data_IF_568906887223
#
_entry.id   IF_568906887223
#
_cell.length_a   1.000
_cell.length_b   1.000
_cell.length_c   1.000
_cell.angle_alpha   90.00
_cell.angle_beta   90.00
_cell.angle_gamma   90.00
#
_symmetry.space_group_name_H-M   'P 1'
#
loop_
_entity.id
_entity.type
_entity.pdbx_description
1 polymer ?
#
# COMPACT_ATOMS: atom_id res chain seq x y z
N UNK A 1 46.82 -35.16 2.67
CA UNK A 1 45.60 -33.80 2.78
C UNK A 1 44.90 -33.28 1.93
N UNK A 2 43.63 -33.69 2.02
CA UNK A 2 43.00 -32.44 0.52
C UNK A 2 41.54 -31.51 1.86
N UNK A 3 42.01 -30.46 1.18
CA UNK A 3 41.57 -29.38 2.51
C UNK A 3 40.18 -29.36 1.46
N UNK A 4 38.56 -29.49 1.87
CA UNK A 4 37.79 -29.31 1.52
C UNK A 4 36.94 -27.43 0.92
N UNK A 5 37.42 -26.96 0.20
CA UNK A 5 36.52 -25.67 0.60
C UNK A 5 35.40 -25.85 0.40
N UNK A 6 34.64 -25.08 1.32
CA UNK A 6 33.22 -24.92 1.43
C UNK A 6 32.81 -23.75 0.87
N UNK A 7 32.26 -23.49 -0.42
CA UNK A 7 31.68 -22.49 -0.66
C UNK A 7 30.66 -22.03 -0.22
N UNK A 8 30.65 -21.43 0.59
CA UNK A 8 29.21 -20.36 1.02
C UNK A 8 28.45 -19.56 -0.01
N UNK A 9 27.45 -20.29 -0.26
CA UNK A 9 26.32 -19.16 -1.64
C UNK A 9 25.63 -19.04 -0.27
N UNK A 10 25.96 -17.71 -0.71
CA UNK A 10 25.28 -16.63 -0.02
C UNK A 10 24.15 -16.28 -0.91
N UNK A 11 22.86 -16.67 -0.46
CA UNK A 11 21.45 -16.46 -1.02
C UNK A 11 21.38 -15.05 -0.67
N UNK A 12 21.26 -14.47 -1.27
CA UNK A 12 20.84 -12.80 -1.53
C UNK A 12 19.43 -12.83 -1.59
N UNK A 13 18.65 -12.28 -0.68
CA UNK A 13 16.93 -12.26 -1.15
C UNK A 13 17.40 -10.95 -2.34
N UNK A 14 16.59 -11.38 -3.76
CA UNK A 14 15.76 -11.11 -4.73
C UNK A 14 15.29 -9.68 -4.16
N UNK A 15 15.52 -8.33 -4.30
CA UNK A 15 14.48 -7.59 -3.60
C UNK A 15 13.54 -7.66 -4.96
N UNK A 16 12.28 -7.90 -4.25
CA UNK A 16 11.23 -7.26 -4.46
C UNK A 16 11.16 -6.32 -6.15
N UNK A 17 10.80 -6.94 -7.40
CA UNK A 17 11.67 -5.89 -8.43
C UNK A 17 10.25 -4.29 -8.38
N UNK A 18 11.58 -3.42 -8.22
CA UNK A 18 10.63 -2.00 -8.19
C UNK A 18 11.24 -2.66 -10.28
N UNK A 19 9.80 -1.71 -10.81
CA UNK A 19 10.00 -1.48 -12.24
C UNK A 19 11.29 -1.08 -12.74
N UNK A 20 11.38 -1.91 -14.03
CA UNK A 20 12.47 -1.60 -14.78
C UNK A 20 13.12 0.04 -14.61
N UNK A 21 12.06 0.83 -14.90
CA UNK A 21 12.13 2.11 -15.24
C UNK A 21 12.48 3.30 -13.53
N UNK A 22 12.03 2.35 -12.53
CA UNK A 22 12.86 3.03 -11.26
C UNK A 22 14.33 3.43 -11.49
N UNK A 23 14.74 2.63 -12.30
CA UNK A 23 16.52 2.75 -12.52
C UNK A 23 16.53 4.23 -12.68
N UNK A 24 15.76 5.20 -13.66
CA UNK A 24 16.01 5.98 -14.47
C UNK A 24 16.51 7.08 -13.58
N UNK A 25 17.46 7.80 -13.77
CA UNK A 25 17.67 9.61 -12.79
C UNK A 25 16.65 10.33 -13.10
N UNK A 26 16.27 10.73 -13.55
CA UNK A 26 14.93 11.68 -14.09
C UNK A 26 12.84 11.81 -13.79
N UNK A 27 13.62 10.59 -12.62
CA UNK A 27 12.04 10.63 -12.00
C UNK A 27 11.09 11.85 -11.54
N UNK A 28 10.03 11.96 -12.06
CA UNK A 28 8.90 12.86 -11.32
C UNK A 28 8.34 12.75 -10.13
N UNK A 29 7.90 13.32 -9.12
CA UNK A 29 7.65 13.47 -8.04
C UNK A 29 6.91 12.07 -7.38
N UNK A 30 5.97 11.85 -8.74
CA UNK A 30 4.83 10.49 -8.22
C UNK A 30 5.35 9.55 -8.68
N UNK A 31 6.14 9.09 -10.00
CA UNK A 31 7.04 8.07 -10.02
C UNK A 31 8.48 7.92 -8.81
N UNK A 32 8.55 8.81 -7.56
CA UNK A 32 9.92 8.61 -6.63
C UNK A 32 8.79 7.76 -6.33
N UNK A 33 7.52 8.20 -5.33
CA UNK A 33 6.76 7.88 -4.32
C UNK A 33 6.23 6.71 -5.19
N UNK A 34 5.79 6.01 -6.50
CA UNK A 34 5.83 4.92 -6.59
C UNK A 34 6.81 3.60 -6.70
N UNK A 35 8.03 4.04 -7.11
CA UNK A 35 9.24 3.44 -6.78
C UNK A 35 9.58 3.45 -5.07
N UNK A 36 9.28 4.10 -4.21
CA UNK A 36 9.28 3.76 -2.86
C UNK A 36 8.18 3.25 -2.38
N UNK A 37 6.78 2.66 -3.16
CA UNK A 37 5.76 2.19 -2.45
C UNK A 37 5.90 0.46 -2.98
N UNK A 38 5.49 -0.49 -2.48
CA UNK A 38 5.43 -1.45 -2.69
C UNK A 38 4.05 -1.74 -2.67
N UNK A 39 3.34 -0.78 -2.62
CA UNK A 39 1.63 -1.10 -2.85
C UNK A 39 1.44 -0.34 -4.13
N UNK A 40 2.09 0.60 -4.57
CA UNK A 40 1.97 1.42 -5.62
C UNK A 40 2.59 0.50 -7.05
N UNK A 41 3.55 0.33 -6.99
CA UNK A 41 4.65 -0.24 -7.57
C UNK A 41 4.01 -1.52 -7.93
N UNK A 42 3.48 -2.59 -6.99
CA UNK A 42 2.23 -3.49 -7.44
C UNK A 42 1.22 -3.13 -8.35
N UNK A 43 0.29 -1.78 -7.96
CA UNK A 43 -1.00 -0.97 -8.83
C UNK A 43 -0.08 -0.74 -10.34
N UNK A 44 1.39 -0.39 -10.49
CA UNK A 44 1.93 -0.04 -11.74
C UNK A 44 1.67 -1.30 -12.65
N UNK A 45 2.10 -2.17 -11.91
CA UNK A 45 2.60 -3.66 -12.53
C UNK A 45 1.48 -4.27 -13.24
N UNK A 46 0.06 -4.08 -12.36
CA UNK A 46 -1.11 -4.97 -12.91
C UNK A 46 -1.40 -3.73 -13.93
N UNK A 47 -1.96 -2.46 -14.11
CA UNK A 47 -2.25 -1.45 -14.19
C UNK A 47 -1.53 -1.60 -15.83
N UNK A 48 0.19 -2.07 -16.00
CA UNK A 48 0.38 -2.59 -17.40
C UNK A 48 0.03 -3.82 -17.78
N UNK A 49 -0.19 -4.24 -17.10
CA UNK A 49 -1.08 -5.83 -17.26
C UNK A 49 -2.13 -5.76 -18.06
N UNK A 50 -3.26 -4.99 -17.46
CA UNK A 50 -4.58 -4.51 -17.97
C UNK A 50 -4.47 -3.85 -19.45
N UNK A 51 -3.53 -2.54 -19.67
CA UNK A 51 -3.00 -2.06 -20.57
C UNK A 51 -2.62 -2.57 -21.78
N UNK A 52 -2.14 -3.62 -21.60
CA UNK A 52 -1.12 -4.22 -22.74
C UNK A 52 -2.60 -5.28 -23.55
N UNK A 53 -3.50 -6.03 -22.71
CA UNK A 53 -4.78 -6.54 -23.23
C UNK A 53 -5.81 -5.58 -23.67
N UNK A 54 -5.85 -4.39 -23.44
CA UNK A 54 -7.05 -3.10 -23.45
C UNK A 54 -7.30 -2.90 -24.95
N UNK A 55 -8.01 -2.33 -25.35
CA UNK A 55 -8.00 -1.36 -26.50
C UNK A 55 -7.51 0.31 -26.47
N UNK A 56 -6.93 0.48 -25.38
CA UNK A 56 -6.98 1.36 -25.07
C UNK A 56 -5.63 2.25 -25.84
N UNK A 57 -6.14 3.89 -26.05
CA UNK A 57 -4.38 3.78 -27.35
C UNK A 57 -3.93 4.46 -26.75
N UNK A 58 -2.49 4.82 -26.80
CA UNK A 58 -1.33 5.29 -26.81
C UNK A 58 -1.35 6.82 -26.20
N UNK A 59 -2.42 7.56 -26.96
CA UNK A 59 -2.56 9.17 -26.41
C UNK A 59 -3.58 8.79 -24.82
N UNK A 60 -4.74 7.80 -25.07
CA UNK A 60 -5.33 7.77 -23.74
C UNK A 60 -4.61 7.74 -22.18
N UNK A 61 -3.73 6.51 -22.89
CA UNK A 61 -2.65 6.49 -21.92
C UNK A 61 -1.65 7.30 -21.32
N UNK A 62 -1.15 8.38 -22.36
CA UNK A 62 -0.28 9.18 -21.81
C UNK A 62 -0.93 10.66 -21.34
N UNK A 63 -2.29 10.76 -21.65
CA UNK A 63 -3.10 11.53 -21.06
C UNK A 63 -3.24 11.20 -19.52
N UNK A 64 -3.50 9.72 -19.48
CA UNK A 64 -3.58 9.42 -17.89
C UNK A 64 -2.62 9.93 -17.48
N UNK A 65 -1.50 9.18 -17.35
CA UNK A 65 -0.04 9.68 -17.20
C UNK A 65 0.18 10.87 -16.30
N UNK A 66 -0.22 12.11 -17.69
CA UNK A 66 -0.18 13.19 -17.26
C UNK A 66 -1.23 13.71 -16.29
N UNK A 67 -2.16 13.29 -16.07
CA UNK A 67 -3.16 13.26 -14.77
C UNK A 67 -2.69 13.12 -13.53
N UNK A 68 -1.91 11.37 -13.67
CA UNK A 68 -1.48 10.56 -12.49
C UNK A 68 -0.45 11.53 -12.00
N UNK A 69 0.26 11.80 -12.87
CA UNK A 69 1.40 13.20 -12.01
C UNK A 69 0.94 14.66 -11.15
N UNK A 70 0.01 14.79 -11.78
CA UNK A 70 -0.44 15.79 -10.90
C UNK A 70 -0.65 15.74 -9.45
N UNK A 71 -0.87 14.48 -9.12
CA UNK A 71 -0.81 13.87 -7.43
C UNK A 71 0.49 14.28 -6.53
N UNK A 72 1.44 14.90 -7.59
CA UNK A 72 3.12 14.88 -7.18
C UNK A 72 3.00 13.73 -5.90
N UNK A 73 3.52 13.65 -4.71
CA UNK A 73 4.07 12.50 -3.64
C UNK A 73 2.76 12.35 -3.00
N UNK A 74 1.81 12.39 -3.54
CA UNK A 74 0.48 12.04 -2.78
C UNK A 74 0.00 10.40 -2.73
N UNK A 75 0.43 9.57 -1.91
CA UNK A 75 0.22 8.41 -1.70
C UNK A 75 -1.70 8.00 -2.31
N UNK A 76 -2.24 8.68 -1.99
CA UNK A 76 -4.17 8.02 -1.70
C UNK A 76 -4.40 9.23 -2.99
N UNK A 77 -3.92 9.86 -3.41
CA UNK A 77 -4.14 10.27 -4.91
C UNK A 77 -3.67 9.38 -5.89
N UNK A 78 -2.29 9.02 -6.31
CA UNK A 78 -1.61 8.22 -6.66
C UNK A 78 -2.75 6.69 -6.58
N UNK A 79 -2.90 6.34 -5.62
CA UNK A 79 -3.27 5.39 -5.89
C UNK A 79 -4.60 4.79 -6.39
N UNK A 80 -5.48 6.08 -6.16
CA UNK A 80 -7.12 6.29 -6.67
C UNK A 80 -6.88 6.52 -8.03
N UNK A 81 -5.34 7.10 -8.89
CA UNK A 81 -5.75 7.66 -9.69
C UNK A 81 -5.45 6.19 -10.71
N UNK A 82 -4.22 4.94 -10.16
CA UNK A 82 -4.60 3.88 -10.56
C UNK A 82 -5.78 2.81 -10.44
N UNK A 83 -6.08 2.90 -9.43
CA UNK A 83 -7.53 2.14 -9.34
C UNK A 83 -8.79 2.31 -10.14
N UNK A 84 -8.85 4.26 -10.35
CA UNK A 84 -9.66 4.16 -11.32
C UNK A 84 -9.15 4.14 -13.15
N UNK A 85 -7.80 4.04 -13.39
CA UNK A 85 -7.15 3.49 -15.02
C UNK A 85 -7.58 2.00 -14.67
N UNK A 86 -7.29 1.34 -13.55
CA UNK A 86 -7.10 0.03 -14.24
C UNK A 86 -8.83 -0.46 -14.58
N UNK A 87 -9.73 0.00 -13.41
CA UNK A 87 -10.95 -0.03 -14.00
C UNK A 87 -11.42 0.16 -15.39
N UNK A 88 -11.39 1.17 -15.98
CA UNK A 88 -11.23 2.05 -16.52
C UNK A 88 -10.77 0.82 -18.22
N UNK A 89 -9.11 0.00 -17.98
CA UNK A 89 -8.96 -0.73 -18.54
C UNK A 89 -9.92 -2.08 -19.01
N UNK A 90 -10.19 -2.70 -17.43
CA UNK A 90 -10.91 -3.78 -17.35
C UNK A 90 -12.51 -3.73 -18.43
N UNK A 91 -13.36 -2.34 -18.42
CA UNK A 91 -14.25 -2.18 -18.77
C UNK A 91 -14.33 -2.43 -20.51
N UNK A 92 -14.69 -3.62 -21.06
CA UNK A 92 -14.81 -3.55 -22.07
C UNK A 92 -16.00 -3.28 -23.17
N UNK A 93 -15.97 -2.56 -24.19
CA UNK A 93 -17.27 -1.66 -25.01
C UNK A 93 -17.88 -2.83 -25.32
N UNK A 94 -19.37 -2.98 -25.21
CA UNK A 94 -20.13 -4.48 -25.27
C UNK A 94 -20.49 -5.21 -24.60
N UNK A 95 -19.55 -5.45 -23.29
CA UNK A 95 -19.81 -6.63 -22.33
C UNK A 95 -21.14 -5.67 -21.45
N UNK A 96 -22.09 -6.85 -20.97
CA UNK A 96 -22.95 -6.43 -20.37
C UNK A 96 -22.74 -5.40 -19.24
N UNK A 97 -23.12 -4.66 -18.53
CA UNK A 97 -22.57 -4.23 -17.65
C UNK A 97 -22.11 -5.05 -16.65
N UNK A 98 -20.79 -5.10 -16.07
CA UNK A 98 -20.56 -6.01 -15.21
C UNK A 98 -21.55 -6.25 -14.42
N UNK A 99 -21.63 -7.72 -13.47
CA UNK A 99 -22.61 -7.81 -12.52
C UNK A 99 -22.20 -6.58 -11.38
N UNK A 100 -23.15 -5.89 -10.68
CA UNK A 100 -23.02 -5.18 -9.88
C UNK A 100 -22.05 -5.80 -8.46
N UNK A 101 -20.71 -4.97 -8.53
CA UNK A 101 -19.35 -6.09 -7.84
C UNK A 101 -20.23 -6.80 -6.99
N UNK A 102 -19.72 -8.06 -7.61
CA UNK A 102 -20.35 -9.04 -6.72
C UNK A 102 -20.21 -9.27 -5.14
N UNK A 103 -21.35 -8.59 -4.58
CA UNK A 103 -21.29 -8.91 -3.06
C UNK A 103 -20.09 -9.66 -2.17
N UNK A 104 -20.07 -8.84 -1.16
CA UNK A 104 -18.68 -8.21 -0.38
C UNK A 104 -17.18 -8.43 -0.90
N UNK A 105 -16.91 -7.67 -1.81
CA UNK A 105 -15.12 -8.61 -1.39
C UNK A 105 -15.05 -8.13 0.25
N UNK A 106 -14.06 -9.74 0.64
CA UNK A 106 -14.27 -9.94 1.52
C UNK A 106 -13.36 -8.30 2.11
N UNK A 107 -14.02 -8.48 3.67
CA UNK A 107 -13.63 -6.97 4.29
C UNK A 107 -12.04 -6.55 4.63
N UNK A 108 -11.58 -5.48 4.19
CA UNK A 108 -10.54 -5.34 3.67
C UNK A 108 -9.64 -5.84 5.25
N UNK A 109 -10.30 -5.88 6.21
CA UNK A 109 -9.83 -6.13 7.80
C UNK A 109 -10.38 -7.21 8.15
N UNK A 110 -9.73 -8.14 9.48
CA UNK A 110 -11.17 -9.00 9.66
C UNK A 110 -12.07 -8.49 10.69
N UNK A 111 -11.61 -6.73 11.38
CA UNK A 111 -12.13 -6.15 12.12
C UNK A 111 -13.42 -5.00 11.77
N UNK A 112 -12.97 -5.27 10.24
CA UNK A 112 -14.48 -4.34 9.02
C UNK A 112 -15.86 -4.46 9.37
N UNK A 113 -16.34 -5.38 9.83
CA UNK A 113 -17.76 -5.71 9.75
C UNK A 113 -18.06 -5.22 11.34
N UNK A 114 -17.66 -5.05 12.10
CA UNK A 114 -18.37 -4.76 13.77
C UNK A 114 -18.75 -3.63 13.39
N UNK A 115 -20.13 -3.38 14.49
CA UNK A 115 -21.19 -2.87 14.35
C UNK A 115 -20.11 -0.98 15.38
N UNK A 116 -20.71 -0.47 15.23
CA UNK A 116 -19.82 1.23 15.72
C UNK A 116 -18.98 1.56 15.59
N UNK A 117 -18.09 1.20 14.32
CA UNK A 117 -17.27 2.10 13.59
C UNK A 117 -17.24 3.13 14.01
N UNK A 118 -15.46 3.92 14.40
CA UNK A 118 -15.94 5.10 14.26
C UNK A 118 -14.99 5.78 12.97
N UNK A 119 -15.33 7.55 12.53
CA UNK A 119 -15.18 7.84 11.34
C UNK A 119 -14.06 7.52 10.42
N UNK A 120 -12.98 7.65 11.77
CA UNK A 120 -11.78 6.90 11.38
C UNK A 120 -11.24 5.49 10.60
N UNK A 121 -12.17 4.51 11.35
CA UNK A 121 -12.00 3.01 11.61
C UNK A 121 -12.86 3.14 10.21
N UNK A 122 -14.24 3.37 9.43
CA UNK A 122 -14.65 3.52 8.32
C UNK A 122 -14.04 3.81 7.24
N UNK A 123 -12.84 5.13 7.40
CA UNK A 123 -12.25 5.30 6.50
C UNK A 123 -10.49 4.35 5.87
N UNK A 124 -10.63 3.53 7.26
CA UNK A 124 -9.47 2.58 7.25
C UNK A 124 -10.47 0.97 6.14
N UNK A 125 -11.13 1.67 6.72
CA UNK A 125 -11.96 0.00 5.93
C UNK A 125 -12.48 0.06 4.61
N UNK A 126 -12.36 1.30 4.08
CA UNK A 126 -12.46 1.40 2.59
C UNK A 126 -11.61 1.86 1.92
N UNK A 127 -10.63 2.00 2.57
CA UNK A 127 -8.87 2.08 1.77
C UNK A 127 -8.10 1.68 2.29
N UNK A 128 -7.59 1.04 0.61
CA UNK A 128 -6.54 -0.59 1.04
C UNK A 128 -5.30 0.01 1.50
N UNK A 129 -4.14 0.95 1.09
CA UNK A 129 -3.33 1.79 1.47
C UNK A 129 -3.22 1.71 3.30
N UNK A 130 -4.52 2.35 3.69
CA UNK A 130 -4.56 2.35 4.80
C UNK A 130 -5.10 0.78 5.27
N UNK A 131 -5.82 0.15 5.25
CA UNK A 131 -6.35 -1.17 5.59
C UNK A 131 -4.65 -1.85 6.18
N UNK A 132 -4.08 -1.99 4.85
CA UNK A 132 -2.53 -2.58 4.63
C UNK A 132 -1.44 -1.80 5.83
N UNK A 133 -1.55 -0.51 6.06
CA UNK A 133 -0.75 -0.03 6.70
C UNK A 133 -1.32 -0.28 8.11
N UNK A 134 -2.51 -0.67 8.68
CA UNK A 134 -2.93 -1.22 10.34
C UNK A 134 -2.52 -2.75 10.08
N UNK A 135 -2.38 -3.13 9.32
CA UNK A 135 -2.01 -4.88 9.19
C UNK A 135 -0.39 -4.58 9.49
N UNK A 136 0.73 -4.15 8.85
CA UNK A 136 1.89 -3.33 8.59
C UNK A 136 2.13 -3.44 10.51
N UNK A 137 0.72 -2.36 11.25
CA UNK A 137 1.14 -2.03 12.42
C UNK A 137 1.13 -3.44 13.27
N UNK A 138 -0.13 -4.08 12.86
CA UNK A 138 -0.84 -5.12 13.75
C UNK A 138 0.59 -6.22 13.76
N UNK A 139 1.59 -6.39 12.71
CA UNK A 139 2.58 -7.29 12.26
C UNK A 139 3.74 -7.19 13.07
N UNK A 140 3.86 -5.50 12.98
CA UNK A 140 5.21 -4.98 13.94
C UNK A 140 4.45 -5.01 15.16
N UNK A 141 3.60 -4.31 16.30
CA UNK A 141 2.95 -4.59 17.06
C UNK A 141 3.14 -6.01 17.94
N UNK A 142 2.68 -6.85 17.60
CA UNK A 142 2.72 -8.08 17.88
C UNK A 142 4.01 -8.31 17.85
N UNK A 143 4.87 -8.35 17.14
CA UNK A 143 6.47 -8.77 17.90
C UNK A 143 7.31 -7.89 18.64
N UNK A 144 6.91 -6.40 18.60
CA UNK A 144 7.64 -5.42 20.06
C UNK A 144 6.59 -5.61 21.06
N UNK A 145 5.55 -6.46 21.10
CA UNK A 145 5.13 -6.26 22.24
C UNK A 145 4.32 -7.93 22.92
N UNK A 146 5.14 -8.31 23.78
CA UNK A 146 4.98 -9.21 24.21
C UNK A 146 4.49 -8.77 25.84
N UNK A 147 3.45 -8.52 25.46
CA UNK A 147 2.29 -8.14 26.81
C UNK A 147 1.15 -7.89 26.65
N UNK A 148 -0.06 -8.27 27.54
CA UNK A 148 -1.38 -7.81 27.51
C UNK A 148 -1.74 -6.47 27.90
N UNK A 149 -1.87 -5.68 27.24
CA UNK A 149 -2.63 -4.16 27.51
C UNK A 149 -1.19 -3.15 27.60
N UNK A 150 -0.51 -2.60 26.32
CA UNK A 150 0.04 -1.20 25.91
C UNK A 150 -0.82 -0.31 26.53
N UNK A 151 -0.82 0.42 27.32
CA UNK A 151 -1.74 1.68 27.15
C UNK A 151 -1.50 2.78 26.58
N UNK A 152 -0.23 2.39 25.75
CA UNK A 152 0.83 3.74 24.76
C UNK A 152 -0.26 3.48 23.65
N UNK A 153 -0.47 2.21 23.33
CA UNK A 153 -1.30 1.99 21.97
C UNK A 153 -3.20 2.36 22.33
N UNK A 154 -3.61 2.12 23.38
CA UNK A 154 -4.61 2.48 23.23
C UNK A 154 -4.93 3.78 23.15
N UNK A 155 -3.89 5.31 23.79
CA UNK A 155 -3.79 6.20 23.71
C UNK A 155 -3.22 6.33 22.48
N UNK A 156 -2.69 5.99 21.87
CA UNK A 156 -2.35 6.08 19.92
C UNK A 156 -3.41 6.47 19.77
N UNK A 157 -4.22 5.72 19.08
CA UNK A 157 -5.44 5.13 18.60
C UNK A 157 -6.46 5.87 18.81
N UNK A 158 -6.80 6.75 20.34
CA UNK A 158 -7.43 7.87 20.39
C UNK A 158 -7.18 9.21 19.89
N UNK A 159 -6.06 9.16 20.11
CA UNK A 159 -5.19 10.65 20.29
C UNK A 159 -4.61 11.03 18.96
N UNK A 160 -3.92 10.09 18.38
CA UNK A 160 -3.26 10.37 17.22
C UNK A 160 -3.91 9.72 15.91
N UNK A 161 -4.53 8.38 16.05
CA UNK A 161 -4.97 7.99 14.47
C UNK A 161 -6.64 8.21 14.31
N UNK A 162 -7.20 8.29 15.62
CA UNK A 162 -8.90 8.81 15.75
C UNK A 162 -9.19 10.09 15.57
N UNK A 163 -7.92 10.91 16.02
CA UNK A 163 -7.84 12.45 16.07
C UNK A 163 -8.16 13.05 14.83
N UNK A 164 -7.79 12.21 13.87
CA UNK A 164 -7.65 12.81 11.86
C UNK A 164 -8.97 12.85 11.26
N UNK A 165 -9.96 11.63 12.11
CA UNK A 165 -11.41 11.42 11.55
C UNK A 165 -11.58 10.61 10.15
N UNK A 166 -12.47 11.51 8.76
CA UNK A 166 -11.63 10.88 7.60
C UNK A 166 -10.61 11.39 6.83
N UNK A 167 -9.22 11.98 7.23
CA UNK A 167 -8.59 12.74 6.33
C UNK A 167 -7.51 11.51 6.63
N UNK A 168 -7.71 10.66 5.21
CA UNK A 168 -6.58 9.28 4.81
C UNK A 168 -5.49 9.68 5.25
N UNK A 169 -4.54 10.82 4.84
CA UNK A 169 -3.04 11.36 4.21
C UNK A 169 -2.75 11.23 5.98
N UNK A 170 -3.77 12.21 6.84
CA UNK A 170 -3.43 12.39 8.31
C UNK A 170 -3.27 10.84 8.77
N UNK A 171 -4.35 9.89 8.49
CA UNK A 171 -4.58 8.56 9.09
C UNK A 171 -3.17 7.84 8.76
N UNK A 172 -2.97 7.97 7.46
CA UNK A 172 -1.87 7.39 6.61
C UNK A 172 -0.47 7.45 7.79
N UNK A 173 -0.09 8.91 7.60
CA UNK A 173 0.74 9.49 8.73
C UNK A 173 0.78 9.13 10.37
N UNK A 174 -0.22 8.89 10.86
CA UNK A 174 -0.29 8.34 12.00
C UNK A 174 0.08 6.79 11.93
N UNK A 175 -0.04 6.06 10.97
CA UNK A 175 0.33 4.87 10.91
C UNK A 175 1.78 4.85 10.81
N UNK A 176 2.23 5.41 10.10
CA UNK A 176 3.39 5.31 9.32
C UNK A 176 4.75 5.81 10.76
N UNK A 177 3.73 6.68 11.57
CA UNK A 177 4.76 7.09 12.49
C UNK A 177 5.23 5.88 13.54
N UNK A 178 3.89 5.19 14.12
CA UNK A 178 3.65 4.68 14.80
C UNK A 178 4.64 3.07 14.57
N UNK A 179 4.10 2.61 13.10
CA UNK A 179 5.11 1.89 12.88
C UNK A 179 6.71 1.59 12.51
N UNK A 180 7.10 3.31 12.62
CA UNK A 180 8.93 3.10 12.46
C UNK A 180 8.89 3.53 13.88
N UNK A 181 7.99 3.97 14.98
CA UNK A 181 8.32 4.23 16.32
C UNK A 181 8.50 2.52 17.02
N UNK A 182 7.98 1.39 16.83
CA UNK A 182 7.37 0.47 17.10
C UNK A 182 8.61 -0.38 16.54
N UNK A 183 9.10 -0.52 15.24
CA UNK A 183 9.87 -0.80 14.30
C UNK A 183 11.36 -0.52 14.91
N UNK A 184 11.50 0.72 15.22
CA UNK A 184 12.85 1.02 16.31
C UNK A 184 13.07 0.27 17.50
N UNK A 185 12.19 -0.01 18.87
CA UNK A 185 11.91 -0.77 19.63
C UNK A 185 12.50 -1.85 19.49
N UNK A 186 11.94 -2.64 18.35
CA UNK A 186 12.19 -4.26 18.06
C UNK A 186 13.69 -4.35 17.53
N UNK A 187 14.44 -3.31 17.13
CA UNK A 187 15.78 -3.50 16.64
C UNK A 187 16.52 -2.97 18.31
N UNK A 188 16.34 -1.98 18.82
CA UNK A 188 17.20 -2.12 20.55
C UNK A 188 16.97 -2.62 21.28
N UNK A 189 15.71 -3.95 20.99
CA UNK A 189 15.59 -4.52 22.03
C UNK A 189 15.95 -6.07 21.89
N UNK A 190 16.49 -6.50 20.25
CA UNK A 190 17.28 -7.54 19.53
C UNK A 190 18.47 -7.68 19.27
N UNK A 191 19.37 -6.63 19.93
CA UNK A 191 20.57 -6.24 19.83
C UNK A 191 21.34 -6.55 21.13
#
# INVERSE_FOLDING_TARGET
MLRAAALALCLSPLPAAAQEWCAFQSLSQTEQAICSSPLLGGLDAQLTEFYRRSDASEASQTDWLRRRNECGSDLFCIEASYRGRIAELTEAPGAPPAPAPAAPSEPLRPWCDASGLNPTEETVCANELLANMDAALGAVYGRAIARPNDPSQADWLRGDRDACGTDATCIGRAYLRRIVELGGRIRENGG
#
